data_IF_749369466211
#
_entry.id   IF_749369466211
#
_cell.length_a   1.000
_cell.length_b   1.000
_cell.length_c   1.000
_cell.angle_alpha   90.00
_cell.angle_beta   90.00
_cell.angle_gamma   90.00
#
_symmetry.space_group_name_H-M   'P 1'
#
loop_
_entity.id
_entity.type
_entity.pdbx_description
1 polymer ?
#
# COMPACT_ATOMS: atom_id res chain seq x y z
N UNK A 1 12.88 -17.37 -12.44
CA UNK A 1 11.29 -17.42 -11.43
C UNK A 1 10.93 -18.07 -9.83
N UNK A 2 11.08 -17.07 -9.04
CA UNK A 2 11.17 -17.44 -7.45
C UNK A 2 9.48 -17.87 -7.71
N UNK A 3 9.07 -19.21 -7.27
CA UNK A 3 8.42 -19.62 -6.51
C UNK A 3 8.16 -19.42 -4.82
N UNK A 4 6.74 -18.78 -4.93
CA UNK A 4 6.02 -18.40 -3.27
C UNK A 4 4.90 -19.40 -3.23
N UNK A 5 4.81 -19.31 -1.77
CA UNK A 5 3.65 -20.28 -1.38
C UNK A 5 3.29 -19.42 0.17
N UNK A 6 1.66 -19.64 0.52
CA UNK A 6 0.77 -19.17 2.09
C UNK A 6 1.42 -20.30 2.35
N UNK A 7 1.36 -20.68 3.91
CA UNK A 7 0.83 -21.49 4.74
C UNK A 7 0.66 -20.60 5.95
N UNK A 8 -0.64 -20.55 5.68
CA UNK A 8 -1.65 -20.01 6.89
C UNK A 8 -1.28 -18.62 6.87
N UNK A 9 -0.75 -17.82 7.78
CA UNK A 9 -0.83 -16.33 7.40
C UNK A 9 1.00 -15.75 6.96
N UNK A 10 1.42 -16.85 6.66
CA UNK A 10 3.03 -16.33 6.51
C UNK A 10 3.32 -17.32 4.72
N UNK A 11 3.81 -16.02 4.21
CA UNK A 11 4.63 -16.38 3.23
C UNK A 11 5.79 -16.75 3.23
N UNK A 12 6.13 -17.33 1.75
CA UNK A 12 7.57 -18.06 2.11
C UNK A 12 7.93 -18.27 0.72
N UNK A 13 8.88 -17.77 0.12
CA UNK A 13 9.64 -18.17 -1.30
C UNK A 13 11.28 -19.25 -1.26
N UNK A 14 10.88 -20.20 -2.12
CA UNK A 14 11.98 -21.17 -2.37
C UNK A 14 13.25 -20.74 -2.85
N UNK A 15 14.78 -21.00 -2.09
CA UNK A 15 15.92 -20.40 -2.17
C UNK A 15 16.22 -21.38 -3.19
N UNK A 16 17.55 -21.04 -3.73
CA UNK A 16 18.41 -21.87 -4.91
C UNK A 16 18.46 -23.38 -4.53
N UNK A 17 18.67 -23.62 -3.10
CA UNK A 17 18.80 -24.92 -3.01
C UNK A 17 17.75 -26.12 -2.24
N UNK A 18 16.31 -25.26 -2.65
CA UNK A 18 15.06 -25.64 -2.64
C UNK A 18 14.52 -25.39 -1.22
N UNK A 19 15.36 -24.88 -0.09
CA UNK A 19 14.55 -24.28 1.04
C UNK A 19 13.49 -23.31 1.46
N UNK A 20 12.30 -23.17 1.62
CA UNK A 20 11.61 -22.42 1.91
C UNK A 20 11.90 -21.52 2.92
N UNK A 21 12.43 -20.27 2.78
CA UNK A 21 12.44 -18.98 3.59
C UNK A 21 11.28 -18.24 3.46
N UNK A 22 11.00 -17.83 5.14
CA UNK A 22 10.04 -16.78 5.12
C UNK A 22 10.54 -15.39 4.75
N UNK A 23 9.20 -14.71 3.99
CA UNK A 23 9.16 -13.36 3.30
C UNK A 23 7.92 -12.87 3.84
N UNK A 24 8.11 -11.76 4.03
CA UNK A 24 7.15 -10.66 4.18
C UNK A 24 5.85 -10.65 3.39
N UNK A 25 4.71 -10.82 3.71
CA UNK A 25 3.78 -11.00 2.28
C UNK A 25 3.23 -9.40 1.96
N UNK A 26 2.71 -9.67 0.86
CA UNK A 26 2.17 -8.51 0.14
C UNK A 26 1.04 -7.23 1.21
N UNK A 27 0.44 -8.16 1.73
CA UNK A 27 -0.25 -7.29 2.57
C UNK A 27 0.33 -6.47 3.92
N UNK A 28 0.76 -7.30 4.29
CA UNK A 28 2.29 -6.44 5.41
C UNK A 28 2.75 -5.75 5.06
N UNK A 29 3.40 -5.70 3.99
CA UNK A 29 4.20 -4.74 3.23
C UNK A 29 3.76 -3.37 2.90
N UNK A 30 2.80 -3.72 2.15
CA UNK A 30 2.14 -2.51 1.44
C UNK A 30 1.30 -1.97 3.18
N UNK A 31 1.02 -2.68 4.03
CA UNK A 31 0.11 -1.40 5.08
C UNK A 31 1.84 -0.67 5.78
N UNK A 32 2.51 -1.67 5.89
CA UNK A 32 4.19 -0.20 5.86
C UNK A 32 4.23 0.74 5.68
N UNK A 33 4.27 0.47 4.16
CA UNK A 33 4.50 1.78 3.53
C UNK A 33 3.28 2.48 3.15
N UNK A 34 2.13 1.78 3.68
CA UNK A 34 1.04 3.05 3.61
C UNK A 34 1.55 4.30 4.91
N UNK A 35 1.96 3.36 6.18
CA UNK A 35 1.97 4.01 7.29
C UNK A 35 3.16 4.93 6.87
N UNK A 36 4.42 4.93 6.21
CA UNK A 36 5.12 5.95 5.98
C UNK A 36 4.75 7.11 4.95
N UNK A 37 3.95 6.12 4.13
CA UNK A 37 3.35 7.31 3.13
C UNK A 37 2.73 8.77 3.83
N UNK A 38 1.77 7.67 4.85
CA UNK A 38 0.84 8.84 5.90
C UNK A 38 2.11 9.59 6.99
N UNK A 39 2.90 9.31 7.54
CA UNK A 39 4.00 9.59 8.04
C UNK A 39 4.89 11.00 7.44
N UNK A 40 4.74 10.83 6.22
CA UNK A 40 5.50 11.76 5.32
C UNK A 40 4.92 12.52 4.75
N UNK A 41 3.59 12.29 4.42
CA UNK A 41 2.47 13.42 3.83
C UNK A 41 2.17 14.19 5.08
N UNK A 42 1.54 13.82 6.31
CA UNK A 42 1.80 14.54 7.88
C UNK A 42 3.19 15.60 8.22
N UNK A 43 3.63 15.25 7.92
CA UNK A 43 5.41 16.03 8.36
C UNK A 43 5.33 16.33 9.40
N UNK A 44 5.79 17.78 10.06
CA UNK A 44 5.82 18.24 11.02
C UNK A 44 4.66 18.68 11.55
N UNK A 45 3.49 18.44 10.62
CA UNK A 45 1.97 19.12 10.72
C UNK A 45 1.47 17.90 12.08
N UNK A 46 1.44 17.73 13.28
CA UNK A 46 1.00 17.31 14.19
C UNK A 46 -0.70 16.63 14.36
N UNK A 47 -1.41 17.85 13.74
CA UNK A 47 -3.00 18.28 13.78
C UNK A 47 -3.39 18.00 12.85
N UNK A 48 -2.61 17.20 11.78
CA UNK A 48 -2.99 16.48 10.00
C UNK A 48 -3.27 15.28 10.43
N UNK A 49 -4.24 14.80 10.04
CA UNK A 49 -4.21 13.35 10.02
C UNK A 49 -4.68 13.14 8.46
N UNK A 50 -3.75 12.30 7.84
CA UNK A 50 -3.97 11.97 6.45
C UNK A 50 -4.30 10.90 6.77
N UNK A 51 -5.51 10.24 5.61
CA UNK A 51 -6.02 8.92 5.65
C UNK A 51 -5.50 7.92 4.30
N UNK A 52 -4.53 7.08 4.33
CA UNK A 52 -3.71 6.00 3.55
C UNK A 52 -4.29 4.85 3.23
N UNK A 53 -5.10 4.74 2.26
CA UNK A 53 -5.66 3.62 1.99
C UNK A 53 -4.50 2.08 1.47
N UNK A 54 -4.03 1.49 1.91
CA UNK A 54 -3.06 0.13 1.74
C UNK A 54 -3.99 -0.91 0.68
N UNK A 55 -4.02 -1.13 -0.39
CA UNK A 55 -4.67 -1.77 -1.20
C UNK A 55 -3.32 -2.85 -2.20
N UNK A 56 -4.11 -3.81 -2.21
CA UNK A 56 -2.84 -4.78 -2.79
C UNK A 56 -4.11 -5.25 -3.81
N UNK A 57 -3.60 -5.39 -5.17
CA UNK A 57 -3.90 -5.51 -6.32
C UNK A 57 -4.03 -6.71 -6.67
N UNK A 58 -4.67 -7.60 -7.31
CA UNK A 58 -4.30 -9.09 -7.77
C UNK A 58 -5.56 -9.58 -7.98
N UNK A 59 -5.23 -10.81 -8.75
CA UNK A 59 -5.98 -11.94 -9.34
C UNK A 59 -5.94 -13.35 -8.14
N UNK A 60 -4.65 -13.18 -7.35
CA UNK A 60 -4.06 -14.27 -6.77
C UNK A 60 -5.20 -14.76 -5.69
N UNK A 61 -5.79 -16.03 -5.78
CA UNK A 61 -6.84 -16.04 -4.43
C UNK A 61 -6.32 -16.62 -3.12
N UNK A 62 -4.67 -16.79 -3.21
CA UNK A 62 -4.03 -17.10 -2.01
C UNK A 62 -4.08 -15.76 -0.81
N UNK A 63 -3.80 -14.17 -1.73
CA UNK A 63 -3.50 -12.96 -1.42
C UNK A 63 -5.17 -12.99 -0.48
N UNK A 64 -5.47 -12.75 0.85
CA UNK A 64 -6.61 -12.28 1.25
C UNK A 64 -6.41 -11.19 1.86
N UNK A 65 -7.77 -10.31 2.50
CA UNK A 65 -7.59 -8.71 2.84
C UNK A 65 -7.22 -8.92 4.21
N UNK A 66 -6.68 -8.06 5.14
CA UNK A 66 -6.67 -8.20 6.42
C UNK A 66 -7.14 -6.37 7.02
N UNK A 67 -7.33 -6.66 8.27
CA UNK A 67 -8.14 -5.29 8.57
C UNK A 67 -7.61 -3.71 8.19
N UNK A 68 -5.95 -3.80 7.93
CA UNK A 68 -4.77 -3.04 7.59
C UNK A 68 -5.10 -2.91 5.86
N UNK A 69 -5.33 -3.87 4.95
CA UNK A 69 -5.03 -3.86 3.78
C UNK A 69 -6.31 -4.45 2.77
N UNK A 70 -6.82 -3.52 2.20
CA UNK A 70 -7.58 -4.32 1.03
C UNK A 70 -6.74 -5.27 0.24
N UNK A 71 -7.77 -5.94 -0.58
CA UNK A 71 -7.17 -6.78 -1.76
C UNK A 71 -8.41 -6.89 -2.75
N UNK A 72 -8.22 -6.41 -3.66
CA UNK A 72 -9.03 -5.97 -4.83
C UNK A 72 -8.37 -6.68 -6.16
N UNK A 73 -9.34 -7.25 -7.18
CA UNK A 73 -8.53 -7.38 -8.54
C UNK A 73 -8.53 -6.26 -9.40
N UNK A 74 -7.78 -6.26 -10.27
CA UNK A 74 -7.23 -4.96 -11.20
C UNK A 74 -8.85 -4.51 -11.64
N UNK A 75 -9.74 -5.60 -12.33
CA UNK A 75 -11.10 -5.12 -13.11
C UNK A 75 -12.02 -4.05 -11.45
N UNK A 76 -11.68 -4.42 -10.69
CA UNK A 76 -12.62 -3.85 -9.59
C UNK A 76 -11.83 -2.33 -9.16
N UNK A 77 -10.67 -2.33 -9.26
CA UNK A 77 -10.10 -1.26 -8.46
C UNK A 77 -10.68 -0.03 -8.37
N UNK A 78 -11.39 0.57 -9.53
CA UNK A 78 -11.98 1.76 -10.04
C UNK A 78 -13.00 1.81 -9.12
N UNK A 79 -14.19 1.19 -9.26
CA UNK A 79 -15.14 0.81 -8.01
C UNK A 79 -14.87 1.02 -6.85
N UNK A 80 -13.70 0.16 -6.23
CA UNK A 80 -13.76 0.29 -4.88
C UNK A 80 -12.85 1.28 -4.41
N UNK A 81 -11.75 2.49 -5.27
CA UNK A 81 -11.44 3.83 -5.22
C UNK A 81 -12.46 4.55 -4.73
N UNK A 82 -13.85 4.26 -6.08
CA UNK A 82 -14.81 5.51 -5.78
C UNK A 82 -16.08 5.23 -4.30
N UNK A 83 -15.33 3.82 -3.52
CA UNK A 83 -16.38 3.66 -2.32
C UNK A 83 -15.88 4.48 -1.10
N UNK A 84 -14.39 5.21 -1.56
CA UNK A 84 -13.65 5.51 -0.35
C UNK A 84 -13.70 6.87 -0.13
N UNK A 85 -14.22 7.37 1.52
CA UNK A 85 -14.78 8.95 1.50
C UNK A 85 -13.71 9.50 1.63
N UNK A 86 -13.98 10.87 1.17
CA UNK A 86 -13.56 11.79 1.05
C UNK A 86 -12.39 12.11 2.14
N UNK A 87 -11.09 12.79 1.94
CA UNK A 87 -10.57 13.52 3.03
C UNK A 87 -11.17 14.75 3.43
N UNK A 88 -11.67 14.44 4.95
CA UNK A 88 -12.18 16.12 5.47
C UNK A 88 -10.93 16.83 6.20
N UNK A 89 -11.32 18.32 6.25
CA UNK A 89 -10.64 19.23 7.16
C UNK A 89 -8.70 18.98 6.59
N UNK A 90 -9.20 18.67 5.56
CA UNK A 90 -8.30 19.58 4.17
C UNK A 90 -7.81 20.89 3.72
N UNK A 91 -7.34 21.98 4.63
CA UNK A 91 -6.84 23.29 4.39
C UNK A 91 -6.44 22.97 2.75
N UNK A 92 -6.37 24.35 2.11
CA UNK A 92 -6.11 24.44 1.08
C UNK A 92 -4.45 24.26 0.71
N UNK A 93 -3.80 25.33 2.00
CA UNK A 93 -2.56 24.78 2.21
C UNK A 93 -2.00 23.05 2.33
N UNK A 94 -2.79 22.65 3.08
CA UNK A 94 -2.53 21.22 3.14
C UNK A 94 -2.88 20.59 2.41
N UNK A 95 -3.68 20.83 1.10
CA UNK A 95 -4.10 20.30 0.11
C UNK A 95 -2.77 20.12 -0.65
N UNK A 96 -2.28 21.78 -1.06
CA UNK A 96 -1.29 22.12 -2.17
C UNK A 96 -0.13 21.37 -2.09
N UNK A 97 0.64 21.01 -0.76
CA UNK A 97 1.91 20.11 -0.08
C UNK A 97 1.35 18.96 -0.17
N UNK A 98 0.10 18.53 -0.05
CA UNK A 98 0.03 16.88 -0.01
C UNK A 98 0.36 16.63 -2.11
N UNK A 99 -0.46 17.30 -2.47
CA UNK A 99 -0.07 17.52 -4.49
C UNK A 99 1.29 17.63 -5.04
N UNK A 100 1.82 18.24 -4.23
CA UNK A 100 3.38 18.82 -4.56
C UNK A 100 4.15 17.75 -3.88
N UNK A 101 4.15 16.74 -2.71
CA UNK A 101 4.75 15.98 -2.35
C UNK A 101 4.52 14.60 -3.12
N UNK A 102 3.25 14.93 -3.66
CA UNK A 102 2.51 13.00 -4.88
C UNK A 102 3.65 13.05 -6.09
N UNK A 103 3.24 14.52 -5.97
CA UNK A 103 4.40 14.90 -7.42
C UNK A 103 5.97 14.45 -7.37
N UNK A 104 6.51 15.21 -6.29
CA UNK A 104 8.04 14.55 -6.64
C UNK A 104 8.16 13.31 -6.17
N UNK A 105 7.14 12.52 -5.30
CA UNK A 105 7.31 10.75 -5.59
C UNK A 105 6.93 10.18 -7.04
N UNK A 106 5.99 11.27 -7.38
CA UNK A 106 6.11 10.19 -8.99
C UNK A 106 7.33 10.52 -10.03
N UNK A 107 7.78 12.17 -10.08
CA UNK A 107 8.95 12.04 -10.35
C UNK A 107 10.04 11.49 -10.09
N UNK A 108 9.79 11.08 -8.70
CA UNK A 108 11.14 10.06 -8.33
C UNK A 108 10.94 8.61 -8.86
N UNK A 109 9.29 8.17 -8.97
CA UNK A 109 9.34 6.74 -9.56
C UNK A 109 9.54 6.48 -11.18
N UNK A 110 9.64 7.60 -11.89
CA UNK A 110 9.46 7.40 -13.22
C UNK A 110 11.25 8.19 -13.83
N UNK A 111 11.92 7.56 -12.69
CA UNK A 111 13.23 8.25 -13.48
C UNK A 111 14.22 6.63 -13.32
N UNK A 112 13.56 5.44 -13.14
CA UNK A 112 14.26 4.35 -13.25
C UNK A 112 14.12 3.77 -14.79
#
# INVERSE_FOLDING_TARGET
MSVSRNVGSRWEVRDERGRWMPVEGPMDRTSRDAERVRGWLAGDDRDFIVKVYAVVVTNDPRVQRTPSCAVVRPSDLAAWVATLPPQRGLSSARRERVEQLVREIAASGTSR
#
